data_IF_552174981147
#
_entry.id   IF_552174981147
#
_cell.length_a   1.000
_cell.length_b   1.000
_cell.length_c   1.000
_cell.angle_alpha   90.00
_cell.angle_beta   90.00
_cell.angle_gamma   90.00
#
_symmetry.space_group_name_H-M   'P 1'
#
loop_
_entity.id
_entity.type
_entity.pdbx_description
1 polymer ?
#
# COMPACT_ATOMS: atom_id res chain seq x y z
N UNK A 1 -7.98 19.60 5.27
CA UNK A 1 -7.88 19.46 3.88
C UNK A 1 -6.06 18.98 4.27
N UNK A 2 -5.63 18.35 3.02
CA UNK A 2 -4.59 17.54 3.15
C UNK A 2 -3.61 18.50 2.15
N UNK A 3 -2.43 18.90 2.49
CA UNK A 3 -1.22 19.20 1.48
C UNK A 3 -1.40 19.10 0.09
N UNK A 4 -1.43 19.98 -0.89
CA UNK A 4 -1.78 20.04 -2.06
C UNK A 4 -3.30 20.43 -2.31
N UNK A 5 -4.40 20.36 -1.49
CA UNK A 5 -5.78 20.48 -1.36
C UNK A 5 -6.15 22.68 -1.52
N UNK A 6 -6.69 22.53 -2.42
CA UNK A 6 -7.19 24.23 -2.60
C UNK A 6 -8.23 24.66 -2.00
N UNK A 7 -8.65 25.69 -0.88
CA UNK A 7 -9.62 26.29 -0.59
C UNK A 7 -9.86 27.14 -0.99
N UNK A 8 -11.57 27.75 -1.83
CA UNK A 8 -11.80 28.91 -2.45
C UNK A 8 -12.36 29.47 -1.59
N UNK A 9 -11.88 30.57 -1.35
CA UNK A 9 -12.32 31.61 0.29
C UNK A 9 -13.59 32.73 -0.62
N UNK A 10 -14.33 32.90 -0.08
CA UNK A 10 -15.63 34.14 -0.85
C UNK A 10 -15.48 35.14 0.16
N UNK A 11 -15.27 36.19 -0.21
CA UNK A 11 -16.30 37.29 0.87
C UNK A 11 -17.61 38.01 0.45
N UNK A 12 -18.42 37.66 1.22
CA UNK A 12 -19.51 37.77 1.17
C UNK A 12 -19.93 39.39 2.15
N UNK A 13 -20.13 40.12 1.24
CA UNK A 13 -20.09 41.38 1.82
C UNK A 13 -21.97 41.86 2.13
N UNK A 14 -22.37 42.19 3.18
CA UNK A 14 -23.81 42.10 3.44
C UNK A 14 -24.76 43.73 3.81
N UNK A 15 -23.11 44.40 4.07
CA UNK A 15 -23.32 45.75 4.39
C UNK A 15 -21.64 46.24 4.55
N UNK A 16 -22.22 47.71 3.91
CA UNK A 16 -20.74 48.81 4.72
C UNK A 16 -21.00 50.01 5.20
N UNK A 17 -20.16 50.46 5.78
CA UNK A 17 -20.16 51.49 6.77
C UNK A 17 -18.99 52.60 6.44
N UNK A 18 -19.11 53.58 5.83
CA UNK A 18 -20.47 54.54 5.82
C UNK A 18 -21.05 53.65 4.42
N UNK A 19 -22.66 53.80 4.60
CA UNK A 19 -22.95 53.58 3.42
C UNK A 19 -23.15 53.98 1.50
N UNK A 20 -22.46 54.89 1.85
CA UNK A 20 -21.71 55.33 0.44
C UNK A 20 -20.37 54.81 -0.06
N UNK A 21 -19.80 54.03 0.60
CA UNK A 21 -18.83 52.97 0.23
C UNK A 21 -18.96 52.25 -0.44
N UNK A 22 -18.18 52.56 -1.80
CA UNK A 22 -17.93 51.51 -3.05
C UNK A 22 -16.74 50.73 -2.54
N UNK A 23 -16.83 49.32 -2.94
CA UNK A 23 -15.44 48.44 -2.64
C UNK A 23 -14.75 48.72 -4.03
N UNK A 24 -13.36 48.70 -3.67
CA UNK A 24 -12.36 48.52 -4.47
C UNK A 24 -11.67 46.80 -4.77
N UNK A 25 -11.20 46.37 -3.48
CA UNK A 25 -10.64 45.10 -3.64
C UNK A 25 -10.57 45.09 -2.79
N UNK A 26 -10.69 43.26 -2.82
CA UNK A 26 -10.10 42.30 -1.32
C UNK A 26 -9.12 41.68 -1.07
N UNK A 27 -8.12 41.71 -0.74
CA UNK A 27 -7.04 41.12 -0.16
C UNK A 27 -6.82 40.12 0.91
N UNK A 28 -6.71 38.91 0.16
CA UNK A 28 -6.61 37.51 0.78
C UNK A 28 -5.52 37.25 1.55
N UNK A 29 -5.28 36.91 2.66
CA UNK A 29 -3.82 36.36 3.41
C UNK A 29 -4.19 35.24 4.50
N UNK A 30 -2.49 35.27 4.60
CA UNK A 30 -2.77 33.55 5.50
C UNK A 30 -1.74 33.95 6.72
N UNK A 31 -2.19 33.72 8.06
CA UNK A 31 -0.97 34.15 8.94
C UNK A 31 0.14 33.10 9.04
N UNK A 32 0.11 31.81 8.20
CA UNK A 32 0.92 31.22 8.28
C UNK A 32 1.10 31.02 6.67
N UNK A 33 2.34 31.60 5.72
CA UNK A 33 2.26 30.85 5.01
C UNK A 33 2.73 29.53 4.33
N UNK A 34 3.88 28.93 5.20
CA UNK A 34 4.40 28.11 5.19
C UNK A 34 3.15 26.48 5.71
N UNK A 35 1.86 26.91 5.66
CA UNK A 35 0.44 25.86 5.93
C UNK A 35 -0.67 25.73 4.87
N UNK A 36 -0.68 27.55 4.89
CA UNK A 36 -1.41 27.22 3.83
C UNK A 36 -1.12 28.87 3.09
N UNK A 37 -1.01 29.43 1.53
CA UNK A 37 -0.44 30.42 1.19
C UNK A 37 -1.79 30.11 0.15
N UNK A 38 -1.95 31.81 -0.35
CA UNK A 38 -2.79 31.98 -1.53
C UNK A 38 -1.03 32.61 -2.95
N UNK A 39 -1.59 33.17 -4.17
CA UNK A 39 -0.81 33.66 -4.48
C UNK A 39 -0.65 34.58 -4.38
N UNK A 40 1.05 34.81 -4.71
CA UNK A 40 1.75 35.83 -4.64
C UNK A 40 1.23 37.18 -5.07
N UNK A 41 1.24 38.37 -4.12
CA UNK A 41 0.68 39.58 -4.66
C UNK A 41 1.33 39.97 -6.06
N UNK A 42 0.32 40.35 -7.27
CA UNK A 42 -1.24 41.19 -6.44
C UNK A 42 -2.03 40.08 -6.59
N UNK A 43 -1.69 38.64 -7.25
CA UNK A 43 -3.01 37.95 -6.90
C UNK A 43 -3.56 37.21 -6.03
N UNK A 44 -3.25 37.64 -5.06
CA UNK A 44 -4.03 37.77 -3.53
C UNK A 44 -5.16 38.92 -3.59
N UNK A 45 -4.82 40.26 -4.73
CA UNK A 45 -5.96 40.88 -4.50
C UNK A 45 -7.31 40.36 -5.60
N UNK A 46 -8.52 40.83 -5.18
CA UNK A 46 -9.67 40.71 -5.99
C UNK A 46 -10.28 41.96 -6.29
N UNK A 47 -10.43 42.39 -7.37
CA UNK A 47 -11.37 44.15 -7.48
C UNK A 47 -12.80 43.43 -8.64
N UNK A 48 -13.05 41.96 -8.51
CA UNK A 48 -14.08 41.91 -9.26
C UNK A 48 -14.92 41.09 -8.60
N UNK A 49 -16.57 41.55 -8.71
CA UNK A 49 -17.48 40.79 -7.85
C UNK A 49 -17.92 39.45 -8.52
N UNK A 50 -18.31 37.98 -7.98
CA UNK A 50 -17.71 37.54 -6.84
C UNK A 50 -16.59 37.62 -6.16
N UNK A 51 -15.99 38.57 -4.91
CA UNK A 51 -14.75 38.41 -4.45
C UNK A 51 -14.00 37.25 -4.25
N UNK A 52 -13.39 36.40 -4.56
CA UNK A 52 -13.11 35.03 -4.73
C UNK A 52 -11.52 34.91 -4.90
N UNK A 53 -10.35 34.10 -3.89
CA UNK A 53 -9.71 33.94 -3.72
C UNK A 53 -9.29 32.05 -3.66
N UNK A 54 -8.21 31.93 -4.44
CA UNK A 54 -8.21 30.23 -3.96
C UNK A 54 -6.80 29.84 -2.89
N UNK A 55 -6.90 29.42 -1.68
CA UNK A 55 -5.83 29.19 -0.96
C UNK A 55 -4.74 27.67 -1.36
N UNK A 56 -4.10 27.49 -1.96
CA UNK A 56 -3.37 26.15 -1.28
C UNK A 56 -2.89 25.69 0.05
N UNK A 57 -2.84 24.47 0.44
CA UNK A 57 -2.57 23.62 1.17
C UNK A 57 -1.18 23.36 1.07
N UNK A 58 0.12 23.89 2.12
CA UNK A 58 1.16 23.23 1.63
C UNK A 58 2.18 22.38 2.73
N UNK A 59 1.46 22.56 3.96
CA UNK A 59 2.03 21.29 4.50
C UNK A 59 1.24 20.96 5.81
N UNK A 60 1.05 20.03 6.88
CA UNK A 60 0.11 20.10 7.69
C UNK A 60 0.60 20.87 9.25
N UNK A 61 -0.95 21.55 9.75
CA UNK A 61 -0.73 22.44 10.64
C UNK A 61 -1.99 23.07 10.68
N UNK A 62 -1.90 24.46 11.56
CA UNK A 62 -3.23 25.47 11.34
C UNK A 62 -2.68 26.69 10.82
N UNK A 63 -3.54 27.28 10.03
CA UNK A 63 -3.48 28.81 9.97
C UNK A 63 -4.79 29.92 9.65
N UNK A 64 -5.18 30.75 9.85
CA UNK A 64 -6.23 31.78 9.62
C UNK A 64 -5.85 32.51 7.87
N UNK A 65 -6.72 32.28 7.67
CA UNK A 65 -7.27 32.58 6.46
C UNK A 65 -7.78 34.16 6.68
N UNK A 66 -7.20 35.23 6.08
CA UNK A 66 -7.90 36.54 6.20
C UNK A 66 -8.72 37.10 5.11
N UNK A 67 -9.36 37.71 5.13
CA UNK A 67 -9.85 38.37 3.81
C UNK A 67 -10.32 39.96 4.40
N UNK A 68 -9.64 41.29 3.62
CA UNK A 68 -9.51 41.86 4.14
C UNK A 68 -10.32 42.87 3.15
N UNK A 69 -11.29 43.83 3.39
CA UNK A 69 -12.18 44.62 2.37
C UNK A 69 -11.59 45.93 2.51
N UNK A 70 -11.19 46.56 1.11
CA UNK A 70 -10.71 47.50 1.12
C UNK A 70 -12.22 48.67 0.49
N UNK A 71 -12.52 49.90 0.99
CA UNK A 71 -13.45 50.61 0.65
C UNK A 71 -13.00 51.53 0.48
N UNK A 72 -13.46 52.68 -0.48
CA UNK A 72 -13.84 54.07 -0.69
C UNK A 72 -14.88 54.79 -0.40
N UNK A 73 -14.55 56.06 0.28
CA UNK A 73 -15.95 56.80 0.83
C UNK A 73 -16.17 58.28 0.84
N UNK A 74 -16.79 59.15 0.49
CA UNK A 74 -16.93 60.57 0.57
C UNK A 74 -15.94 60.50 2.04
N UNK A 75 -14.33 61.59 1.74
CA UNK A 75 -13.62 61.97 2.27
C UNK A 75 -12.53 61.11 3.13
N UNK A 76 -12.66 59.42 2.34
CA UNK A 76 -11.25 58.66 3.01
C UNK A 76 -11.01 58.01 2.23
N UNK A 77 -9.32 58.11 1.07
CA UNK A 77 -9.19 57.22 0.41
C UNK A 77 -8.71 55.85 0.78
N UNK A 78 -9.07 54.59 0.37
CA UNK A 78 -8.26 53.50 0.88
C UNK A 78 -8.89 53.12 2.35
N UNK A 79 -9.79 52.81 2.95
CA UNK A 79 -10.20 52.26 4.26
C UNK A 79 -10.43 51.11 4.47
N UNK A 80 -9.61 50.37 5.01
CA UNK A 80 -10.33 48.39 5.67
C UNK A 80 -11.85 48.81 6.29
N UNK A 81 -12.60 48.21 5.47
CA UNK A 81 -13.93 48.25 5.89
C UNK A 81 -14.15 47.05 6.52
N UNK A 82 -13.95 45.78 6.38
CA UNK A 82 -14.17 44.89 7.34
C UNK A 82 -12.94 44.20 7.38
N UNK A 83 -12.74 42.99 7.71
CA UNK A 83 -12.13 42.06 8.22
C UNK A 83 -12.47 40.69 8.76
N UNK A 84 -12.30 39.39 8.16
CA UNK A 84 -13.04 38.48 8.62
C UNK A 84 -12.08 37.23 8.55
N UNK A 85 -11.94 36.67 9.23
CA UNK A 85 -10.83 35.64 9.43
C UNK A 85 -11.61 33.63 9.72
N UNK A 86 -11.13 32.84 9.15
CA UNK A 86 -11.23 31.68 8.95
C UNK A 86 -9.95 30.95 9.39
N UNK A 87 -9.90 29.92 10.65
CA UNK A 87 -9.47 28.83 10.88
C UNK A 87 -9.30 28.09 9.75
N UNK A 88 -8.55 27.35 9.19
CA UNK A 88 -8.22 26.17 8.53
C UNK A 88 -7.08 25.16 9.02
N UNK A 89 -7.04 23.93 9.02
CA UNK A 89 -6.94 23.06 9.73
C UNK A 89 -6.10 22.14 8.38
N UNK A 90 -4.67 22.10 8.51
CA UNK A 90 -4.00 20.98 7.18
C UNK A 90 -3.68 20.05 7.93
N UNK A 91 -4.09 18.74 7.70
CA UNK A 91 -3.64 17.10 8.35
C UNK A 91 -3.13 16.68 7.59
N UNK A 92 -2.05 15.23 7.96
CA UNK A 92 -1.11 14.71 7.65
C UNK A 92 -1.95 13.81 6.05
N UNK A 93 -1.20 13.30 5.05
CA UNK A 93 -2.03 12.80 4.18
C UNK A 93 -1.87 11.43 4.71
N UNK A 94 -2.74 10.11 4.75
CA UNK A 94 -3.22 8.88 4.89
C UNK A 94 -2.21 7.92 4.48
N UNK A 95 -1.77 6.90 4.68
CA UNK A 95 -0.95 6.25 4.00
C UNK A 95 -2.07 5.41 3.41
N UNK A 96 -1.35 5.35 2.49
CA UNK A 96 -1.78 4.77 0.42
C UNK A 96 -1.05 3.57 0.50
N UNK A 97 -1.45 2.46 -0.34
CA UNK A 97 -0.77 1.39 -1.22
C UNK A 97 -0.82 1.11 -2.68
N UNK A 98 0.00 0.67 -3.65
CA UNK A 98 -0.01 0.40 -4.79
C UNK A 98 0.04 -0.74 -5.62
N UNK A 99 -0.36 -1.16 -6.34
CA UNK A 99 0.19 -2.24 -7.46
C UNK A 99 0.69 -2.00 -8.89
N UNK A 100 1.56 -2.47 -9.16
CA UNK A 100 1.39 -2.48 -10.30
C UNK A 100 1.31 -3.89 -11.24
N UNK A 101 0.82 -4.35 -12.18
CA UNK A 101 0.66 -5.18 -13.35
C UNK A 101 0.07 -6.09 -12.21
N UNK A 102 -1.13 -5.65 -11.74
CA UNK A 102 -1.43 -6.83 -10.77
C UNK A 102 -2.84 -6.89 -10.65
N UNK A 103 -3.48 -8.20 -10.55
CA UNK A 103 -5.11 -8.30 -10.54
C UNK A 103 -5.30 -8.16 -8.75
N UNK A 104 -6.17 -7.36 -8.62
CA UNK A 104 -6.41 -7.18 -6.65
C UNK A 104 -7.91 -7.68 -6.81
N UNK A 105 -8.06 -8.63 -6.13
CA UNK A 105 -9.27 -9.35 -5.65
C UNK A 105 -9.30 -9.23 -4.19
N UNK A 106 -10.98 -8.24 -3.40
CA UNK A 106 -11.33 -8.13 -2.50
C UNK A 106 -12.53 -8.73 -2.74
N UNK A 107 -13.30 -9.56 -1.46
CA UNK A 107 -14.57 -9.48 -1.23
C UNK A 107 -15.45 -9.28 -0.38
N UNK A 108 -14.62 -8.02 0.03
CA UNK A 108 -15.47 -6.72 0.49
C UNK A 108 -15.57 -5.87 -0.56
N UNK A 109 -15.12 -4.11 0.36
CA UNK A 109 -14.65 -2.98 -0.23
C UNK A 109 -13.18 -2.92 -0.69
N UNK A 110 -12.61 -2.29 -1.16
CA UNK A 110 -11.28 -1.70 -1.94
C UNK A 110 -11.18 0.04 -1.81
N UNK A 111 -10.80 0.39 -0.77
CA UNK A 111 -10.45 1.61 -0.52
C UNK A 111 -8.75 1.92 -0.53
N UNK A 112 -8.75 2.97 -1.10
CA UNK A 112 -7.35 3.16 -0.76
C UNK A 112 -6.95 4.89 -1.05
N UNK A 113 -6.68 5.90 0.26
CA UNK A 113 -6.71 6.99 0.08
C UNK A 113 -5.78 7.65 -0.90
N UNK A 114 -5.19 7.35 -1.78
CA UNK A 114 -4.57 8.11 -2.59
C UNK A 114 -4.01 9.58 -2.64
N UNK A 115 -3.12 10.31 -2.06
CA UNK A 115 -2.97 11.34 -2.01
C UNK A 115 -3.29 12.24 -3.03
N UNK A 116 -3.44 13.66 -3.05
CA UNK A 116 -3.53 14.93 -3.99
C UNK A 116 -2.26 15.23 -4.54
N UNK A 117 -1.20 14.73 -3.82
CA UNK A 117 0.05 15.19 -4.32
C UNK A 117 1.30 14.18 -4.01
N UNK A 118 0.29 12.68 -5.04
CA UNK A 118 1.06 11.48 -5.14
C UNK A 118 1.87 11.76 -6.75
N UNK A 119 2.91 11.29 -6.61
CA UNK A 119 3.63 11.28 -7.32
C UNK A 119 3.24 10.64 -8.77
N UNK A 120 3.13 9.03 -8.39
CA UNK A 120 1.76 8.52 -9.44
C UNK A 120 0.83 8.13 -8.42
N UNK A 121 -0.80 9.29 -9.20
CA UNK A 121 -1.75 8.61 -8.28
C UNK A 121 -2.58 7.88 -9.09
N UNK A 122 -2.38 6.60 -8.94
CA UNK A 122 -3.14 5.58 -9.85
C UNK A 122 -2.88 4.16 -8.38
N UNK A 123 -3.98 3.63 -8.43
CA UNK A 123 -4.14 2.85 -7.89
C UNK A 123 -3.12 1.44 -8.28
N UNK A 124 -3.24 1.13 -9.62
CA UNK A 124 -2.60 0.23 -10.66
C UNK A 124 -1.85 0.66 -11.74
N UNK A 125 -0.40 0.64 -11.69
CA UNK A 125 0.16 0.95 -12.69
C UNK A 125 0.56 0.07 -13.73
N UNK A 126 1.01 0.20 -14.82
CA UNK A 126 0.80 -0.74 -15.82
C UNK A 126 2.50 -1.64 -15.66
N UNK A 127 2.55 -2.24 -16.36
CA UNK A 127 3.57 -3.53 -16.33
C UNK A 127 4.25 -3.34 -17.24
N UNK A 128 6.05 -4.04 -17.64
CA UNK A 128 6.11 -3.48 -18.89
C UNK A 128 5.51 -4.33 -20.18
N UNK A 129 4.36 -5.01 -20.28
CA UNK A 129 4.10 -5.41 -21.03
C UNK A 129 2.74 -4.19 -21.21
N UNK A 130 2.80 -2.96 -20.52
CA UNK A 130 2.07 -1.71 -20.68
C UNK A 130 0.56 -2.23 -20.17
N UNK A 131 0.05 -3.12 -19.64
CA UNK A 131 -1.48 -3.14 -19.16
C UNK A 131 -1.34 -3.35 -17.55
N UNK A 132 -1.96 -1.83 -17.09
CA UNK A 132 -2.45 -2.72 -15.51
C UNK A 132 -3.36 -3.40 -15.46
N UNK A 133 -3.46 -4.19 -14.07
CA UNK A 133 -4.30 -5.43 -13.61
C UNK A 133 -5.68 -4.35 -13.39
N UNK A 134 -6.35 -5.77 -13.26
CA UNK A 134 -8.00 -5.24 -12.92
C UNK A 134 -8.01 -5.25 -11.03
N UNK A 135 -8.50 -4.86 -10.46
CA UNK A 135 -9.35 -4.73 -9.40
C UNK A 135 -10.94 -5.43 -10.03
N UNK A 136 -10.74 -6.22 -8.94
CA UNK A 136 -12.01 -6.86 -8.26
C UNK A 136 -12.63 -7.04 -7.36
N UNK A 137 -13.38 -6.73 -7.12
CA UNK A 137 -14.21 -6.67 -5.83
C UNK A 137 -15.78 -6.82 -5.61
N UNK A 138 -16.41 -6.97 -4.23
CA UNK A 138 -17.64 -7.42 -3.94
C UNK A 138 -18.09 -6.13 -3.07
N UNK A 139 -17.93 -5.45 -3.38
CA UNK A 139 -18.19 -4.23 -2.76
C UNK A 139 -18.65 -2.35 -3.26
N UNK A 140 -17.94 -1.83 -2.36
CA UNK A 140 -17.60 -0.09 -3.25
C UNK A 140 -15.72 -0.11 -3.13
N UNK A 141 -15.60 0.85 -4.31
CA UNK A 141 -13.99 1.23 -4.72
C UNK A 141 -14.43 2.44 -4.44
N UNK A 142 -13.02 3.11 -4.01
CA UNK A 142 -12.50 4.46 -3.88
C UNK A 142 -11.06 4.80 -3.41
N UNK A 143 -10.41 5.51 -4.57
CA UNK A 143 -8.94 5.53 -4.41
C UNK A 143 -8.72 7.09 -4.25
N UNK A 144 -9.18 7.81 -3.58
CA UNK A 144 -8.86 8.83 -3.05
C UNK A 144 -8.92 9.92 -3.95
N UNK A 145 -7.73 10.98 -4.36
CA UNK A 145 -7.49 11.72 -5.35
C UNK A 145 -7.20 10.77 -6.35
N UNK A 146 -6.93 9.61 -6.35
CA UNK A 146 -5.94 8.70 -7.85
C UNK A 146 -7.18 8.35 -8.63
N UNK A 147 -6.77 7.92 -9.49
CA UNK A 147 -7.27 6.80 -10.75
C UNK A 147 -7.03 5.65 -10.33
N UNK A 148 -7.98 4.69 -11.34
CA UNK A 148 -7.49 3.12 -11.43
C UNK A 148 -5.92 2.99 -12.16
N UNK A 149 -6.30 3.47 -13.14
CA UNK A 149 -4.54 3.50 -13.93
C UNK A 149 -3.88 4.57 -15.05
N UNK A 150 -3.26 4.94 -14.82
CA UNK A 150 -2.60 5.51 -15.84
C UNK A 150 -2.68 5.54 -17.48
N UNK A 151 -3.35 4.67 -18.10
CA UNK A 151 -2.97 4.92 -19.51
C UNK A 151 -4.41 4.54 -19.96
N UNK A 152 -5.33 5.45 -20.66
CA UNK A 152 -6.55 5.01 -21.14
C UNK A 152 -6.42 4.06 -22.14
N UNK A 153 -7.09 2.97 -22.36
CA UNK A 153 -8.61 3.13 -21.92
C UNK A 153 -9.26 2.62 -20.95
N UNK A 154 -7.96 2.40 -20.11
CA UNK A 154 -7.38 1.26 -18.89
C UNK A 154 -8.55 2.11 -17.56
N UNK A 155 -8.17 0.98 -16.80
CA UNK A 155 -9.00 1.79 -15.35
C UNK A 155 -10.32 0.92 -15.20
N UNK A 156 -10.44 -0.25 -15.40
CA UNK A 156 -11.93 -1.04 -15.62
C UNK A 156 -11.41 -1.65 -13.97
N UNK A 157 -13.10 -1.42 -13.49
CA UNK A 157 -13.08 -2.01 -11.87
C UNK A 157 -14.32 -3.29 -12.25
N UNK A 158 -14.16 -4.47 -11.84
CA UNK A 158 -15.00 -5.33 -11.52
C UNK A 158 -15.53 -5.67 -10.40
N UNK A 159 -16.75 -5.20 -9.95
CA UNK A 159 -17.82 -5.45 -9.14
C UNK A 159 -18.65 -6.87 -8.99
N UNK A 160 -18.36 -7.69 -8.48
CA UNK A 160 -18.82 -9.47 -8.74
C UNK A 160 -18.59 -10.37 -7.33
N UNK A 161 -19.13 -10.60 -6.75
CA UNK A 161 -18.66 -11.87 -6.10
C UNK A 161 -18.30 -12.88 -6.61
N UNK A 162 -17.20 -13.14 -6.20
CA UNK A 162 -16.35 -14.22 -6.32
C UNK A 162 -16.36 -15.26 -6.07
N UNK A 163 -16.61 -16.90 -6.55
CA UNK A 163 -17.35 -17.76 -6.37
C UNK A 163 -15.64 -18.93 -6.04
N UNK A 164 -14.58 -18.16 -5.72
CA UNK A 164 -13.52 -19.17 -4.64
C UNK A 164 -14.45 -19.92 -3.13
N UNK A 165 -14.65 -20.70 -3.41
CA UNK A 165 -15.89 -21.81 -2.53
C UNK A 165 -15.06 -22.35 -1.38
N UNK A 166 -14.13 -21.08 -0.53
CA UNK A 166 -13.77 -21.76 0.74
C UNK A 166 -14.22 -20.19 1.67
N UNK A 167 -14.09 -20.76 2.71
CA UNK A 167 -14.26 -19.34 4.11
C UNK A 167 -13.05 -19.31 4.29
N UNK A 168 -12.83 -18.08 4.96
CA UNK A 168 -11.75 -17.21 5.25
C UNK A 168 -10.52 -18.41 6.17
N UNK A 169 -11.65 -19.04 7.32
CA UNK A 169 -11.43 -20.03 7.80
C UNK A 169 -11.20 -21.47 7.98
N UNK A 170 -11.24 -21.75 5.86
CA UNK A 170 -10.99 -22.97 5.30
C UNK A 170 -11.14 -22.71 3.92
N UNK A 171 -10.20 -22.33 3.36
CA UNK A 171 -9.86 -22.09 2.21
C UNK A 171 -9.77 -23.20 1.37
N UNK A 172 -10.38 -23.47 0.32
CA UNK A 172 -10.33 -24.49 -0.46
C UNK A 172 -9.02 -25.38 -1.46
N UNK A 173 -8.19 -23.90 -1.37
CA UNK A 173 -7.33 -23.57 -1.91
C UNK A 173 -6.03 -23.86 -0.95
N UNK A 174 -6.42 -23.48 0.31
CA UNK A 174 -5.73 -23.33 1.38
C UNK A 174 -4.02 -24.35 2.03
N UNK A 175 -3.72 -23.66 2.94
CA UNK A 175 -2.49 -24.65 3.43
C UNK A 175 -2.65 -26.48 3.41
N UNK A 176 -3.52 -26.60 3.68
CA UNK A 176 -3.82 -28.38 3.85
C UNK A 176 -3.77 -28.72 2.61
N UNK A 177 -4.59 -28.73 1.60
CA UNK A 177 -4.91 -28.64 -0.18
C UNK A 177 -3.35 -29.01 -0.19
N UNK A 178 -2.59 -27.67 -0.38
CA UNK A 178 -1.08 -27.69 -1.33
C UNK A 178 -0.23 -28.47 -0.23
N UNK A 179 -0.01 -28.56 1.08
CA UNK A 179 0.39 -30.13 2.09
C UNK A 179 -0.05 -31.45 1.32
N UNK A 180 -0.98 -31.23 1.09
CA UNK A 180 -1.51 -33.13 0.62
C UNK A 180 -0.98 -32.99 -0.85
N UNK A 181 -0.50 -31.96 -1.46
CA UNK A 181 0.05 -32.04 -2.72
C UNK A 181 1.50 -32.35 -2.85
N UNK A 182 2.31 -32.14 -1.62
CA UNK A 182 4.01 -31.78 -1.25
C UNK A 182 4.17 -33.34 -1.30
N UNK A 183 5.70 -33.23 -2.00
CA UNK A 183 6.30 -34.72 -1.31
C UNK A 183 6.00 -35.46 0.03
N UNK A 184 6.01 -36.76 -0.14
CA UNK A 184 5.53 -37.60 0.88
C UNK A 184 6.22 -37.39 2.52
N UNK A 185 8.06 -37.29 2.35
CA UNK A 185 8.98 -36.43 2.98
C UNK A 185 8.69 -35.55 3.57
N UNK A 186 7.83 -34.24 3.02
CA UNK A 186 7.70 -32.89 3.06
C UNK A 186 6.56 -33.26 4.57
N UNK A 187 5.82 -33.92 3.88
CA UNK A 187 3.95 -34.35 4.80
C UNK A 187 4.04 -35.23 5.54
N UNK A 188 5.21 -36.11 5.95
CA UNK A 188 5.24 -37.16 7.25
C UNK A 188 6.65 -36.46 7.83
N UNK A 189 7.48 -35.63 7.87
CA UNK A 189 8.17 -34.96 8.16
C UNK A 189 8.11 -34.44 9.64
N UNK A 190 8.67 -35.14 10.59
CA UNK A 190 8.48 -34.68 11.99
C UNK A 190 9.78 -34.71 12.74
N UNK A 191 9.55 -34.04 13.94
CA UNK A 191 11.10 -33.18 14.79
C UNK A 191 11.93 -32.09 14.40
N UNK A 192 13.27 -32.85 14.42
CA UNK A 192 14.78 -31.78 13.70
C UNK A 192 15.13 -33.14 12.85
N UNK A 193 14.65 -32.77 11.56
CA UNK A 193 15.00 -33.85 10.40
C UNK A 193 15.71 -33.00 9.26
N UNK A 194 16.18 -33.09 8.07
CA UNK A 194 16.35 -32.03 7.12
C UNK A 194 15.16 -31.89 6.36
N UNK A 195 15.23 -30.91 6.82
CA UNK A 195 13.98 -30.28 6.03
C UNK A 195 12.64 -29.94 6.71
N UNK A 196 12.56 -30.60 7.95
CA UNK A 196 11.80 -30.01 9.04
C UNK A 196 12.40 -29.53 10.07
N UNK A 197 11.63 -28.26 10.12
CA UNK A 197 11.81 -27.18 11.30
C UNK A 197 11.21 -26.99 13.01
N UNK A 198 11.43 -27.40 13.60
CA UNK A 198 10.82 -27.52 14.93
C UNK A 198 9.78 -26.01 14.97
N UNK A 199 8.55 -25.96 16.04
CA UNK A 199 7.98 -24.79 16.01
C UNK A 199 8.85 -23.48 17.18
N UNK A 200 8.27 -22.49 16.61
CA UNK A 200 8.94 -21.37 17.50
C UNK A 200 10.02 -21.17 16.84
N UNK A 201 11.09 -21.51 16.15
CA UNK A 201 12.70 -21.47 15.65
C UNK A 201 12.84 -20.37 14.72
N UNK A 202 13.84 -19.63 14.90
CA UNK A 202 14.11 -18.90 14.67
C UNK A 202 15.63 -18.52 13.20
N UNK A 203 14.98 -18.68 11.89
CA UNK A 203 15.99 -19.07 10.65
C UNK A 203 16.66 -17.96 9.57
N UNK A 204 17.80 -17.38 9.84
CA UNK A 204 18.58 -16.82 8.99
C UNK A 204 17.99 -17.14 7.64
N UNK A 205 17.56 -16.01 6.77
CA UNK A 205 16.81 -16.14 5.32
C UNK A 205 18.41 -16.84 4.53
N UNK A 206 19.03 -16.36 4.85
CA UNK A 206 20.59 -17.04 4.09
C UNK A 206 20.53 -18.50 4.50
N UNK A 207 19.98 -19.32 5.60
CA UNK A 207 19.95 -20.30 5.42
C UNK A 207 18.70 -21.44 5.28
N UNK A 208 17.96 -20.45 4.42
CA UNK A 208 17.04 -21.42 3.97
C UNK A 208 17.43 -22.33 2.84
N UNK A 209 18.09 -22.28 1.80
CA UNK A 209 18.62 -23.59 1.45
C UNK A 209 19.69 -24.29 1.64
N UNK A 210 20.36 -24.36 2.68
CA UNK A 210 20.90 -25.06 3.81
C UNK A 210 20.56 -26.90 4.01
N UNK A 211 19.09 -26.77 4.05
CA UNK A 211 18.64 -27.77 4.33
C UNK A 211 17.29 -27.99 3.88
N UNK A 212 16.68 -29.35 3.77
CA UNK A 212 15.64 -29.11 2.84
C UNK A 212 15.66 -30.71 2.63
N UNK A 213 14.04 -30.69 1.96
CA UNK A 213 14.08 -32.38 0.92
C UNK A 213 13.93 -31.69 -0.56
N UNK A 214 14.65 -32.40 -1.22
CA UNK A 214 15.07 -31.88 -2.88
C UNK A 214 14.32 -33.22 -3.82
N UNK A 215 13.02 -32.53 -4.34
CA UNK A 215 11.90 -32.76 -5.01
C UNK A 215 11.44 -32.15 -5.93
N UNK A 216 11.36 -32.47 -7.52
CA UNK A 216 11.04 -32.14 -8.65
C UNK A 216 11.41 -30.79 -8.99
N UNK A 217 12.94 -30.30 -8.58
CA UNK A 217 13.86 -28.89 -8.48
C UNK A 217 13.50 -28.00 -7.89
N UNK A 218 12.75 -28.71 -6.49
CA UNK A 218 12.53 -27.42 -5.96
C UNK A 218 12.86 -27.84 -4.11
N UNK A 219 13.53 -27.15 -3.48
CA UNK A 219 13.97 -27.35 -2.01
C UNK A 219 12.83 -27.22 -0.71
N UNK A 220 12.04 -27.81 -0.48
CA UNK A 220 10.95 -28.09 0.27
C UNK A 220 11.38 -28.34 2.09
N UNK A 221 10.83 -27.52 2.86
CA UNK A 221 11.13 -27.33 4.23
C UNK A 221 9.32 -27.37 4.81
N UNK A 222 9.20 -27.56 6.12
CA UNK A 222 8.31 -27.40 6.37
C UNK A 222 8.40 -27.21 7.57
N UNK A 223 7.72 -26.36 8.39
CA UNK A 223 7.92 -26.25 10.03
C UNK A 223 6.77 -26.16 10.85
N UNK A 224 6.91 -26.93 11.83
CA UNK A 224 5.50 -27.88 12.52
C UNK A 224 4.91 -27.05 13.57
N UNK A 225 5.51 -25.76 13.20
CA UNK A 225 4.55 -24.57 14.08
C UNK A 225 5.13 -23.39 13.44
N UNK A 226 4.80 -21.81 14.36
CA UNK A 226 5.65 -20.91 14.27
C UNK A 226 6.88 -21.04 13.64
N UNK A 227 6.87 -20.09 12.48
CA UNK A 227 8.44 -19.94 11.89
C UNK A 227 8.69 -18.27 11.91
N UNK A 228 10.30 -17.85 12.58
CA UNK A 228 10.58 -16.86 12.12
C UNK A 228 11.48 -16.46 11.12
N UNK A 229 11.81 -15.95 10.26
CA UNK A 229 12.76 -15.45 9.25
C UNK A 229 13.57 -13.84 9.32
N UNK A 230 14.96 -13.69 9.32
CA UNK A 230 15.50 -12.27 9.69
C UNK A 230 17.07 -12.96 8.66
N UNK A 231 16.99 -11.23 8.14
CA UNK A 231 18.18 -11.20 7.38
C UNK A 231 17.69 -11.28 6.01
N UNK A 232 18.95 -11.36 5.07
CA UNK A 232 18.82 -11.53 4.28
C UNK A 232 19.50 -12.92 3.11
N UNK A 233 18.38 -13.59 2.18
CA UNK A 233 18.48 -14.47 1.67
C UNK A 233 18.40 -14.66 0.23
N UNK A 234 19.78 -15.13 -0.14
CA UNK A 234 19.80 -14.93 -2.06
C UNK A 234 19.50 -16.25 -2.24
N UNK A 235 18.36 -16.34 -2.95
CA UNK A 235 17.74 -17.46 -3.51
C UNK A 235 18.27 -17.71 -4.80
N UNK A 236 18.57 -16.41 -5.58
CA UNK A 236 19.04 -16.41 -6.62
C UNK A 236 18.14 -17.41 -8.15
N UNK A 237 19.04 -18.33 -9.01
CA UNK A 237 18.03 -18.99 -9.29
C UNK A 237 17.79 -20.44 -8.46
N UNK A 238 17.62 -20.55 -7.16
CA UNK A 238 17.27 -21.46 -7.01
C UNK A 238 15.78 -21.65 -6.76
N UNK A 239 15.28 -22.72 -5.93
CA UNK A 239 13.84 -22.76 -6.47
C UNK A 239 13.40 -23.58 -4.63
N UNK A 240 12.38 -22.98 -3.96
CA UNK A 240 12.21 -23.14 -2.70
C UNK A 240 10.53 -23.42 -2.29
N UNK A 241 10.19 -24.21 -1.47
CA UNK A 241 8.80 -23.74 -1.00
C UNK A 241 8.72 -24.30 0.80
N UNK A 242 8.13 -23.45 1.47
CA UNK A 242 8.50 -23.93 3.00
C UNK A 242 7.09 -23.03 3.18
N UNK A 243 6.34 -24.84 3.61
CA UNK A 243 5.08 -25.09 4.50
C UNK A 243 4.93 -24.45 5.72
N UNK A 244 4.21 -24.09 6.30
CA UNK A 244 4.20 -23.49 7.96
C UNK A 244 3.10 -23.94 8.79
N UNK A 245 2.98 -24.62 9.62
CA UNK A 245 1.38 -24.94 10.32
C UNK A 245 1.47 -23.94 10.97
N UNK A 246 2.16 -23.06 11.60
CA UNK A 246 1.62 -21.87 12.51
C UNK A 246 2.05 -20.78 11.96
N UNK A 247 2.58 -19.42 12.81
CA UNK A 247 2.39 -18.01 11.92
C UNK A 247 4.09 -18.26 11.10
N UNK A 248 3.78 -17.26 10.35
CA UNK A 248 5.26 -16.80 9.84
C UNK A 248 5.55 -15.49 10.06
N UNK A 249 6.51 -15.45 10.51
CA UNK A 249 7.45 -14.02 11.23
C UNK A 249 8.28 -13.12 10.11
N UNK A 250 7.82 -12.61 8.73
CA UNK A 250 9.05 -12.47 8.18
C UNK A 250 9.63 -10.62 9.01
N UNK A 251 11.50 -10.74 9.07
CA UNK A 251 11.92 -9.64 9.88
C UNK A 251 12.31 -9.87 11.13
N UNK A 252 11.83 -10.78 11.75
CA UNK A 252 11.91 -11.27 13.28
C UNK A 252 13.22 -11.96 13.73
N UNK A 253 13.82 -11.29 14.14
CA UNK A 253 15.18 -11.97 14.97
C UNK A 253 14.47 -12.54 16.27
N UNK A 254 14.18 -13.56 16.02
CA UNK A 254 12.93 -14.27 17.83
C UNK A 254 12.30 -13.16 18.04
N UNK A 255 12.15 -12.08 19.24
CA UNK A 255 10.95 -10.68 19.48
C UNK A 255 11.20 -9.70 18.62
N UNK A 256 12.66 -9.59 18.48
CA UNK A 256 13.00 -8.24 17.62
C UNK A 256 13.00 -8.17 16.48
N UNK A 257 12.33 -6.87 15.53
CA UNK A 257 12.43 -6.50 14.48
C UNK A 257 13.65 -6.33 13.68
N UNK A 258 13.65 -7.04 12.55
CA UNK A 258 14.94 -6.43 11.69
C UNK A 258 14.80 -6.59 10.37
N UNK A 259 15.65 -6.08 9.92
CA UNK A 259 15.48 -5.96 8.16
C UNK A 259 15.70 -7.65 7.66
N UNK A 260 14.74 -7.69 6.28
CA UNK A 260 14.80 -9.10 6.24
C UNK A 260 14.60 -8.93 4.56
N UNK A 261 15.28 -9.95 4.09
CA UNK A 261 15.20 -9.34 2.32
C UNK A 261 15.27 -11.00 1.67
N UNK A 262 14.37 -11.35 0.58
CA UNK A 262 14.28 -12.82 0.11
C UNK A 262 14.52 -12.15 -1.54
N UNK A 263 15.76 -12.53 -2.29
CA UNK A 263 16.22 -11.81 -3.49
C UNK A 263 16.26 -12.95 -4.19
N UNK A 264 15.96 -13.01 -5.92
CA UNK A 264 15.57 -13.45 -6.80
C UNK A 264 15.92 -13.03 -7.74
N UNK A 265 16.20 -14.02 -8.71
CA UNK A 265 16.72 -13.72 -10.21
C UNK A 265 15.56 -14.33 -11.15
N UNK A 266 14.97 -12.81 -11.67
CA UNK A 266 13.91 -13.24 -12.29
C UNK A 266 13.62 -14.20 -13.75
N UNK A 267 12.51 -14.54 -13.79
CA UNK A 267 12.21 -16.17 -14.56
C UNK A 267 13.24 -17.51 -13.79
N UNK A 268 13.93 -17.43 -12.85
CA UNK A 268 15.32 -18.04 -12.80
C UNK A 268 14.77 -18.91 -11.39
N UNK A 269 14.56 -17.59 -10.59
CA UNK A 269 14.62 -18.35 -8.75
C UNK A 269 12.80 -18.10 -8.56
N UNK A 270 12.33 -19.08 -7.23
CA UNK A 270 11.34 -19.31 -7.16
C UNK A 270 11.11 -19.26 -5.70
N UNK A 271 10.21 -18.55 -4.92
CA UNK A 271 9.98 -18.83 -3.06
C UNK A 271 8.51 -18.92 -3.17
N UNK A 272 7.85 -20.11 -2.51
CA UNK A 272 7.00 -20.04 -1.98
C UNK A 272 6.53 -20.02 -0.63
N UNK A 273 6.31 -19.08 0.42
CA UNK A 273 5.93 -19.16 2.00
C UNK A 273 4.27 -19.41 1.59
N UNK A 274 3.80 -20.99 2.14
CA UNK A 274 2.55 -21.08 2.04
C UNK A 274 2.23 -21.65 3.86
N UNK A 275 1.35 -20.43 4.41
CA UNK A 275 1.29 -20.57 5.58
C UNK A 275 -0.30 -20.79 6.55
N UNK A 276 -0.31 -21.82 7.20
CA UNK A 276 -1.79 -22.27 7.86
C UNK A 276 -2.26 -21.29 8.69
N UNK A 277 -1.43 -20.06 9.32
CA UNK A 277 -1.54 -19.02 9.86
C UNK A 277 -1.81 -17.89 9.43
N UNK A 278 -1.00 -16.89 10.15
CA UNK A 278 -0.91 -15.25 10.15
C UNK A 278 0.43 -15.13 8.85
N UNK A 279 1.19 -14.41 8.57
CA UNK A 279 1.86 -14.02 8.20
C UNK A 279 1.97 -12.60 8.64
N UNK A 280 3.40 -12.28 9.54
CA UNK A 280 3.49 -10.99 9.98
C UNK A 280 4.58 -10.33 9.43
N UNK A 281 4.49 -9.73 8.86
CA UNK A 281 6.07 -8.69 8.19
C UNK A 281 6.30 -7.51 9.16
N UNK A 282 7.59 -7.65 9.43
CA UNK A 282 7.64 -6.34 10.39
C UNK A 282 8.20 -5.57 9.90
N UNK A 283 7.84 -4.25 10.02
CA UNK A 283 7.56 -2.88 10.06
C UNK A 283 9.35 -2.70 9.56
N UNK A 284 10.00 -3.48 10.02
CA UNK A 284 11.78 -3.18 9.57
C UNK A 284 11.96 -3.07 8.35
N UNK A 285 11.11 -4.18 7.17
CA UNK A 285 11.42 -5.09 6.24
C UNK A 285 11.58 -3.87 5.34
N UNK A 286 12.57 -3.42 4.58
CA UNK A 286 12.51 -1.99 3.92
C UNK A 286 13.10 -2.47 2.41
N UNK A 287 12.81 -1.57 1.16
CA UNK A 287 13.24 -1.85 0.14
C UNK A 287 14.79 -1.49 -0.22
N UNK A 288 15.85 -1.81 -0.91
CA UNK A 288 17.44 -1.69 -0.95
C UNK A 288 17.22 0.01 -1.38
N UNK A 289 18.15 0.33 -0.38
CA UNK A 289 18.37 1.70 -0.53
C UNK A 289 17.69 2.50 0.39
N UNK A 290 16.75 2.08 0.64
CA UNK A 290 15.35 3.07 1.30
C UNK A 290 16.05 3.75 2.90
N UNK A 291 15.78 4.41 3.09
CA UNK A 291 16.05 5.27 4.02
C UNK A 291 14.73 5.74 5.05
N UNK A 292 14.42 6.11 6.26
CA UNK A 292 13.37 5.84 6.73
C UNK A 292 12.51 7.35 6.39
N UNK A 293 10.91 7.15 6.12
CA UNK A 293 10.51 8.55 5.53
C UNK A 293 10.56 8.71 3.96
N UNK A 294 11.58 8.09 3.29
CA UNK A 294 11.80 8.16 1.68
C UNK A 294 11.62 7.19 1.15
N UNK A 295 10.41 6.64 0.76
CA UNK A 295 9.91 5.69 -0.39
C UNK A 295 10.82 6.12 -1.62
N UNK A 296 11.64 5.22 -2.33
CA UNK A 296 12.00 5.25 -3.80
C UNK A 296 11.22 4.20 -4.98
N UNK A 297 10.28 4.72 -5.95
CA UNK A 297 9.66 4.18 -6.83
C UNK A 297 10.37 3.36 -7.23
N UNK A 298 11.68 3.38 -7.84
CA UNK A 298 12.94 2.70 -8.53
C UNK A 298 13.48 1.56 -7.06
N UNK A 299 13.26 1.26 -6.45
CA UNK A 299 14.03 0.63 -5.46
C UNK A 299 14.12 -0.53 -5.29
N UNK A 300 15.05 -1.26 -4.96
CA UNK A 300 14.76 -2.86 -5.35
C UNK A 300 13.50 -3.37 -4.54
N UNK A 301 12.95 -4.66 -4.50
CA UNK A 301 11.69 -5.02 -3.51
C UNK A 301 12.87 -5.37 -2.04
N UNK A 302 12.22 -5.32 -0.76
CA UNK A 302 12.04 -5.99 0.57
C UNK A 302 12.27 -7.35 0.24
N UNK A 303 10.91 -7.70 -0.42
CA UNK A 303 10.61 -8.99 -0.50
C UNK A 303 10.42 -9.66 -1.65
N UNK A 304 11.04 -11.09 -2.24
CA UNK A 304 10.32 -11.72 -3.55
C UNK A 304 9.50 -13.13 -3.67
N UNK A 305 8.46 -13.38 -4.46
CA UNK A 305 7.98 -14.42 -3.96
C UNK A 305 6.66 -14.69 -3.83
N UNK A 306 5.91 -15.96 -3.44
CA UNK A 306 4.57 -15.76 -3.07
C UNK A 306 4.38 -15.86 -1.72
N UNK A 307 3.69 -15.38 -1.14
CA UNK A 307 3.22 -15.25 0.29
C UNK A 307 1.58 -15.27 0.39
N UNK A 308 1.56 -16.92 0.65
CA UNK A 308 0.26 -17.81 1.03
C UNK A 308 0.26 -17.94 3.00
N UNK A 309 -0.83 -17.02 3.10
CA UNK A 309 -1.77 -17.16 4.47
C UNK A 309 -3.08 -17.71 4.99
N UNK A 310 -3.78 -18.93 4.74
CA UNK A 310 -4.92 -19.18 5.43
C UNK A 310 -5.86 -18.10 6.11
N UNK A 311 -4.72 -17.93 7.10
CA UNK A 311 -4.70 -16.29 7.99
C UNK A 311 -5.03 -14.77 7.03
N UNK A 312 -4.54 -14.44 7.99
CA UNK A 312 -4.34 -12.83 7.71
C UNK A 312 -2.63 -12.73 7.36
N UNK A 313 -2.42 -11.57 6.35
CA UNK A 313 -1.06 -11.08 6.16
C UNK A 313 -1.28 -9.41 6.46
N UNK A 314 -0.21 -9.22 7.45
CA UNK A 314 -0.14 -7.86 8.15
C UNK A 314 1.33 -7.39 7.90
N UNK A 315 1.22 -5.91 7.43
CA UNK A 315 3.05 -5.16 6.96
C UNK A 315 3.53 -4.52 8.11
N UNK A 316 2.74 -4.60 9.32
CA UNK A 316 3.64 -4.13 10.90
C UNK A 316 3.25 -2.94 10.89
N UNK A 317 3.59 -1.55 11.71
CA UNK A 317 3.46 -0.41 12.38
C UNK A 317 5.02 -0.24 13.43
N UNK A 318 5.01 0.84 12.89
CA UNK A 318 6.10 1.21 14.26
C UNK A 318 5.91 2.51 15.04
N UNK A 319 5.01 3.35 14.32
CA UNK A 319 5.00 4.50 14.42
C UNK A 319 4.66 5.78 13.14
N UNK A 320 3.73 6.76 13.17
CA UNK A 320 3.90 7.43 12.22
C UNK A 320 5.28 7.90 11.77
N UNK A 321 4.98 7.91 10.84
CA UNK A 321 6.85 8.48 9.81
C UNK A 321 8.06 8.29 10.20
N UNK A 322 8.19 6.96 10.53
CA UNK A 322 9.25 5.96 10.89
C UNK A 322 9.05 4.58 10.54
N UNK A 323 8.05 4.42 9.85
CA UNK A 323 8.36 3.13 8.60
C UNK A 323 8.98 3.26 7.84
N UNK A 324 9.57 2.61 7.22
CA UNK A 324 9.63 2.40 5.99
C UNK A 324 9.27 1.86 4.77
N UNK A 325 9.63 2.03 3.11
CA UNK A 325 8.26 1.90 2.25
C UNK A 325 8.68 -0.14 2.03
N UNK A 326 7.59 -0.26 2.05
CA UNK A 326 7.28 -2.28 1.92
C UNK A 326 7.33 -2.17 0.34
N UNK A 327 8.22 -2.57 -0.08
CA UNK A 327 8.27 -3.23 -1.38
C UNK A 327 8.08 -4.83 -1.49
N UNK A 328 7.19 -5.32 -2.43
CA UNK A 328 7.16 -6.96 -2.45
C UNK A 328 7.36 -6.87 -3.98
N UNK A 329 7.74 -7.86 -4.71
CA UNK A 329 8.01 -8.05 -6.06
C UNK A 329 7.12 -9.66 -6.07
N UNK A 330 5.85 -10.20 -6.39
CA UNK A 330 5.63 -11.39 -6.44
C UNK A 330 4.17 -11.29 -6.15
N UNK A 331 3.49 -12.64 -5.18
CA UNK A 331 2.17 -12.48 -4.99
C UNK A 331 1.71 -12.46 -3.39
N UNK A 332 0.76 -11.96 -2.72
CA UNK A 332 0.05 -11.89 -1.69
C UNK A 332 -1.54 -12.85 -1.75
N UNK A 333 -1.16 -13.53 -0.95
CA UNK A 333 -2.51 -14.57 -1.07
C UNK A 333 -3.04 -14.48 0.68
N UNK A 334 -3.77 -13.69 1.17
CA UNK A 334 -4.45 -13.69 2.81
C UNK A 334 -5.61 -14.05 2.71
N UNK A 335 -6.48 -15.52 2.33
CA UNK A 335 -7.77 -15.90 2.73
C UNK A 335 -8.36 -15.13 4.04
N UNK A 336 -7.95 -15.09 4.92
CA UNK A 336 -8.54 -13.98 6.42
C UNK A 336 -9.03 -12.27 5.77
N UNK A 337 -8.00 -12.21 5.20
CA UNK A 337 -7.01 -10.76 4.38
C UNK A 337 -6.30 -10.30 4.58
N UNK A 338 -5.64 -9.42 4.12
CA UNK A 338 -4.58 -8.16 4.22
C UNK A 338 -5.00 -6.74 4.65
N UNK A 339 -3.70 -6.59 5.51
CA UNK A 339 -3.91 -5.75 6.61
C UNK A 339 -2.84 -4.60 6.28
N UNK A 340 -3.11 -3.66 4.90
CA UNK A 340 -1.58 -2.68 5.08
C UNK A 340 -1.47 -2.06 5.88
N UNK A 341 -0.25 -1.72 7.04
CA UNK A 341 0.05 -0.44 8.05
C UNK A 341 0.70 0.13 8.30
N UNK A 342 1.79 0.02 7.04
CA UNK A 342 2.72 1.18 6.99
C UNK A 342 2.28 2.62 6.89
N UNK A 343 2.77 3.78 7.82
CA UNK A 343 2.75 4.81 7.70
C UNK A 343 4.60 5.82 7.39
N UNK A 344 4.52 6.26 6.50
CA UNK A 344 5.59 7.20 5.79
C UNK A 344 5.70 8.93 6.53
N UNK A 345 4.48 8.88 6.87
CA UNK A 345 3.90 10.22 7.69
C UNK A 345 4.13 11.62 6.92
N UNK A 346 3.72 12.58 7.24
CA UNK A 346 3.62 13.88 6.01
C UNK A 346 4.12 13.74 4.72
N UNK A 347 5.06 14.32 4.39
CA UNK A 347 5.41 14.34 2.97
C UNK A 347 5.93 12.74 2.24
N UNK A 348 6.20 11.47 3.43
CA UNK A 348 6.12 10.60 2.91
C UNK A 348 4.97 9.68 2.37
N UNK A 349 3.92 9.52 2.72
CA UNK A 349 2.24 9.12 2.49
C UNK A 349 1.86 10.08 1.48
N UNK A 350 2.42 11.65 1.29
CA UNK A 350 2.15 12.52 0.52
C UNK A 350 2.33 12.53 -0.93
N UNK A 351 3.43 11.78 -1.15
CA UNK A 351 4.33 11.56 -2.51
C UNK A 351 4.18 10.19 -3.08
N UNK A 352 4.04 9.49 -2.35
CA UNK A 352 4.54 8.06 -2.05
C UNK A 352 3.59 7.31 -1.50
N UNK A 353 3.54 5.34 -1.95
CA UNK A 353 2.69 4.34 -1.36
C UNK A 353 3.89 3.92 -0.53
N UNK A 354 2.70 3.62 0.36
CA UNK A 354 3.87 3.00 1.64
C UNK A 354 4.32 1.55 1.31
N UNK A 355 3.05 1.19 1.12
CA UNK A 355 3.24 -0.41 0.23
C UNK A 355 3.07 -0.37 -1.18
N UNK A 356 3.79 -0.94 -1.50
CA UNK A 356 4.20 -1.08 -2.96
C UNK A 356 4.14 -2.58 -3.55
N UNK A 357 3.45 -3.38 -4.56
CA UNK A 357 3.18 -4.47 -4.81
C UNK A 357 3.56 -4.76 -6.41
N UNK A 358 4.54 -5.34 -6.46
CA UNK A 358 4.57 -5.38 -8.11
C UNK A 358 4.50 -7.01 -8.22
N UNK A 359 3.16 -7.12 -9.41
CA UNK A 359 3.23 -8.73 -9.60
C UNK A 359 4.40 -9.33 -10.43
N UNK A 360 4.87 -10.36 -10.17
CA UNK A 360 5.87 -10.92 -11.11
C UNK A 360 5.28 -12.49 -11.42
N UNK A 361 5.13 -11.88 -13.28
CA UNK A 361 4.30 -13.20 -13.83
C UNK A 361 5.60 -14.70 -13.97
N UNK A 362 6.73 -13.90 -14.03
CA UNK A 362 7.62 -14.84 -14.18
C UNK A 362 7.59 -15.84 -13.33
N UNK A 363 7.24 -15.87 -12.27
CA UNK A 363 6.92 -17.23 -10.61
C UNK A 363 5.56 -17.83 -11.00
N UNK A 364 4.87 -17.56 -11.99
CA UNK A 364 4.29 -18.79 -12.66
C UNK A 364 4.61 -19.66 -13.60
N UNK A 365 5.97 -19.07 -14.66
CA UNK A 365 6.04 -20.42 -14.96
C UNK A 365 7.71 -21.18 -14.18
N UNK A 366 8.11 -20.28 -13.04
CA UNK A 366 9.00 -21.32 -12.32
C UNK A 366 7.75 -21.90 -10.76
N UNK A 367 6.40 -21.87 -10.98
CA UNK A 367 5.69 -22.58 -9.75
C UNK A 367 5.55 -23.78 -9.87
N UNK A 368 6.01 -25.07 -8.99
CA UNK A 368 5.84 -26.29 -8.83
C UNK A 368 4.28 -26.88 -9.77
N UNK A 369 5.21 -27.66 -10.57
CA UNK A 369 4.28 -28.19 -11.32
C UNK A 369 3.12 -29.49 -10.52
N UNK A 370 3.53 -29.58 -9.58
CA UNK A 370 3.07 -30.47 -8.74
C UNK A 370 2.06 -30.04 -7.79
N UNK A 371 1.91 -29.04 -7.44
CA UNK A 371 0.89 -28.06 -6.89
C UNK A 371 0.25 -27.04 -7.77
N UNK A 372 0.08 -27.29 -9.04
CA UNK A 372 -0.90 -27.05 -10.30
C UNK A 372 -1.65 -28.35 -10.37
N UNK A 373 -1.87 -29.48 -9.87
CA UNK A 373 -2.38 -30.37 -10.22
C UNK A 373 -3.75 -30.27 -9.56
N UNK A 374 -4.90 -30.37 -10.13
CA UNK A 374 -6.46 -29.63 -10.21
C UNK A 374 -6.83 -31.95 -10.69
N UNK A 375 -6.79 -32.64 -9.69
CA UNK A 375 -7.12 -33.87 -9.06
C UNK A 375 -8.59 -33.58 -9.58
N UNK A 376 -9.04 -33.69 -10.75
CA UNK A 376 -10.69 -33.73 -11.36
C UNK A 376 -11.20 -35.49 -11.14
N UNK A 377 -12.03 -35.52 -10.03
CA UNK A 377 -12.79 -36.65 -10.04
C UNK A 377 -13.65 -36.27 -11.01
N UNK A 378 -13.62 -37.30 -11.95
CA UNK A 378 -14.74 -37.58 -13.17
C UNK A 378 -15.70 -38.35 -12.50
N UNK A 379 -17.09 -37.82 -11.96
CA UNK A 379 -18.19 -39.24 -11.76
C UNK A 379 -19.44 -39.01 -12.89
N UNK A 380 -19.26 -40.32 -13.56
CA UNK A 380 -20.31 -40.57 -14.64
C UNK A 380 -21.53 -40.09 -14.01
N UNK A 381 -22.08 -38.75 -14.03
CA UNK A 381 -24.19 -38.47 -13.96
C UNK A 381 -24.68 -39.93 -15.12
N UNK A 382 -25.19 -41.01 -14.12
CA UNK A 382 -26.49 -42.05 -14.90
C UNK A 382 -26.89 -40.84 -15.34
N UNK A 383 -27.34 -41.33 -17.05
CA UNK A 383 -28.35 -40.74 -18.35
C UNK A 383 -29.80 -41.04 -17.52
#
# INVERSE_FOLDING_TARGET
MTPGETQTTLASISSLSPPDAVINEVHFSSNNPAVIAYPAAPADADSTFSYTNTATALAPGTADLTATVHATSTGYNHVTACIDTQTVSVVEPDPWWQVRDADVLSEGDLTDPISSTATNPYFNLAGAGGYPGIPILNGTASFGNGSVSQIPPFGWIVNSATSFSGTSANPIYGYNFLKNLAPTEVRNCTGSSNGCIPAGDTIPAGNLLLAGFNSGGYTWRRALGDLRIHGTGNINNNKMVVLVEGNLYLGYNNLTPTNTRINLNDGQGFVAFIVKGNIIISEEVASAGDSVGVGDINGSPGLEGIYMADGTISTGHFSAGADYQLRIRGMLIGWGGITFQRDLGGSGNGTQPSEYIQYAPDLQFTYPARLGVLKLRWNEVAP
#
